data_IF_606140060383
#
_entry.id   IF_606140060383
#
_cell.length_a   1.000
_cell.length_b   1.000
_cell.length_c   1.000
_cell.angle_alpha   90.00
_cell.angle_beta   90.00
_cell.angle_gamma   90.00
#
_symmetry.space_group_name_H-M   'P 1'
#
loop_
_entity.id
_entity.type
_entity.pdbx_description
1 polymer ?
#
# COMPACT_ATOMS: atom_id res chain seq x y z
N UNK A 1 29.55 -9.92 7.44
CA UNK A 1 28.92 -9.23 7.33
C UNK A 1 29.18 -7.88 8.16
N UNK A 2 28.70 -6.43 7.18
CA UNK A 2 29.38 -5.12 8.16
C UNK A 2 27.78 -5.66 9.41
N UNK A 3 29.19 -5.08 10.51
CA UNK A 3 28.28 -5.29 11.75
C UNK A 3 27.32 -3.69 11.62
N UNK A 4 26.09 -3.57 11.65
CA UNK A 4 25.36 -2.47 11.59
C UNK A 4 25.24 -2.21 12.91
N UNK A 5 25.45 -0.81 13.66
CA UNK A 5 25.81 0.00 14.64
C UNK A 5 24.28 -0.26 15.29
N UNK A 6 23.81 -0.09 16.63
CA UNK A 6 22.78 -0.06 17.02
C UNK A 6 21.74 0.96 16.85
N UNK A 7 22.16 2.27 16.49
CA UNK A 7 22.13 3.61 15.56
C UNK A 7 21.17 3.23 14.63
N UNK A 8 22.25 2.50 13.72
CA UNK A 8 21.40 2.02 12.49
C UNK A 8 20.50 1.38 11.85
N UNK A 9 20.32 0.34 13.14
CA UNK A 9 19.26 -0.43 13.11
C UNK A 9 17.97 0.21 14.03
N UNK A 10 17.97 0.91 14.52
CA UNK A 10 17.16 1.86 15.51
C UNK A 10 16.85 2.73 14.44
N UNK A 11 17.00 3.44 13.63
CA UNK A 11 16.93 4.62 12.42
C UNK A 11 16.17 3.65 11.03
N UNK A 12 16.56 2.67 10.63
CA UNK A 12 15.75 1.55 9.90
C UNK A 12 14.47 0.92 10.12
N UNK A 13 14.35 0.23 11.51
CA UNK A 13 13.44 0.52 12.49
C UNK A 13 12.03 1.36 11.92
N UNK A 14 12.47 3.06 12.50
CA UNK A 14 11.82 3.53 13.08
C UNK A 14 11.50 4.46 11.19
N UNK A 15 12.32 4.12 10.21
CA UNK A 15 11.57 4.71 8.95
C UNK A 15 10.71 3.51 8.63
N UNK A 16 11.32 1.78 8.93
CA UNK A 16 10.14 1.09 8.49
C UNK A 16 8.65 1.38 9.25
N UNK A 17 8.81 1.85 10.66
CA UNK A 17 7.61 2.07 11.16
C UNK A 17 6.70 3.38 10.56
N UNK A 18 7.66 4.33 10.44
CA UNK A 18 6.71 5.44 9.41
C UNK A 18 6.44 5.40 8.57
N UNK A 19 7.38 4.35 7.33
CA UNK A 19 6.47 3.76 6.21
C UNK A 19 5.31 3.10 6.27
N UNK A 20 5.04 1.91 6.91
CA UNK A 20 3.92 1.54 7.47
C UNK A 20 2.46 1.94 7.98
N UNK A 21 2.90 3.38 8.88
CA UNK A 21 2.04 4.00 9.09
C UNK A 21 1.20 4.96 8.02
N UNK A 22 2.54 4.99 6.95
CA UNK A 22 1.94 6.26 5.93
C UNK A 22 1.42 5.50 4.98
N UNK A 23 1.21 4.04 4.65
CA UNK A 23 0.71 3.15 3.55
C UNK A 23 -0.54 2.86 4.14
N UNK A 24 -0.55 2.38 5.78
CA UNK A 24 -2.44 2.24 6.36
C UNK A 24 -2.95 3.28 5.89
N UNK A 25 -2.84 4.67 6.52
CA UNK A 25 -3.41 6.07 6.20
C UNK A 25 -3.63 5.97 4.61
N UNK A 26 -3.32 6.02 4.15
CA UNK A 26 -3.18 5.95 2.30
C UNK A 26 -4.60 4.74 1.81
N UNK A 27 -3.83 3.24 2.31
CA UNK A 27 -5.00 2.17 2.38
C UNK A 27 -6.64 2.88 3.00
N UNK A 28 -6.43 3.75 3.97
CA UNK A 28 -7.92 3.72 4.36
C UNK A 28 -8.67 4.88 3.66
N UNK A 29 -7.71 5.52 2.80
CA UNK A 29 -8.54 6.73 2.38
C UNK A 29 -8.59 6.28 1.11
N UNK A 30 -7.86 4.89 0.40
CA UNK A 30 -8.64 4.49 -0.66
C UNK A 30 -9.41 3.44 -0.47
N UNK A 31 -9.82 2.49 0.34
CA UNK A 31 -10.39 1.72 1.01
C UNK A 31 -11.69 2.62 1.29
N UNK A 32 -11.88 3.79 1.77
CA UNK A 32 -13.11 5.10 1.69
C UNK A 32 -13.81 5.10 0.28
N UNK A 33 -12.86 5.58 -0.70
CA UNK A 33 -13.05 5.96 -2.13
C UNK A 33 -13.80 4.56 -2.95
N UNK A 34 -13.16 3.72 -2.62
CA UNK A 34 -13.54 2.39 -3.17
C UNK A 34 -15.26 1.57 -2.04
N UNK A 35 -15.40 2.45 -1.59
CA UNK A 35 -16.48 1.57 -0.51
C UNK A 35 -16.16 0.24 -0.10
N UNK A 36 -14.48 -0.23 0.32
CA UNK A 36 -14.00 -1.77 0.23
C UNK A 36 -13.70 -1.32 2.08
N UNK A 37 -14.01 -0.65 3.03
CA UNK A 37 -13.19 -0.92 4.15
C UNK A 37 -13.50 -2.03 5.08
N UNK A 38 -14.51 -2.29 5.01
CA UNK A 38 -14.88 -3.51 5.54
C UNK A 38 -14.81 -4.97 5.48
N UNK A 39 -14.67 -6.08 5.33
CA UNK A 39 -14.51 -7.22 5.17
C UNK A 39 -13.12 -7.24 4.90
N UNK A 40 -12.27 -8.80 3.98
CA UNK A 40 -10.86 -9.52 3.40
C UNK A 40 -11.50 -9.71 1.90
N UNK A 41 -12.15 -9.43 1.35
CA UNK A 41 -12.76 -9.69 -0.07
C UNK A 41 -11.16 -9.32 -1.05
N UNK A 42 -10.51 -8.19 -0.90
CA UNK A 42 -9.16 -7.62 -1.53
C UNK A 42 -8.01 -8.45 -1.12
N UNK A 43 -7.97 -9.18 0.50
CA UNK A 43 -7.23 -10.05 0.46
C UNK A 43 -6.71 -11.20 -0.44
N UNK A 44 -7.29 -11.62 -0.87
CA UNK A 44 -7.03 -12.80 -1.93
C UNK A 44 -6.51 -11.98 -3.58
N UNK A 45 -7.01 -11.12 -3.86
CA UNK A 45 -6.92 -10.45 -5.03
C UNK A 45 -5.48 -9.69 -5.02
N UNK A 46 -5.06 -9.24 -3.94
CA UNK A 46 -4.08 -7.65 -3.73
C UNK A 46 -2.93 -8.18 -2.70
N UNK A 47 -3.16 -8.97 -1.56
CA UNK A 47 -2.79 -9.16 -0.45
C UNK A 47 -1.60 -10.72 -0.71
N UNK A 48 -1.12 -10.75 0.12
CA UNK A 48 0.08 -12.10 0.53
C UNK A 48 -1.11 -13.29 0.98
N UNK A 49 -2.14 -12.92 1.77
CA UNK A 49 -3.21 -13.94 2.07
C UNK A 49 -2.74 -14.15 3.92
N UNK A 50 -1.99 -12.85 4.49
CA UNK A 50 -1.83 -12.84 6.06
C UNK A 50 -2.38 -11.63 6.47
N UNK A 51 -2.80 -10.46 5.53
CA UNK A 51 -3.46 -9.75 6.08
C UNK A 51 -4.73 -9.57 6.33
N UNK A 52 -5.40 -9.44 7.87
CA UNK A 52 -6.40 -9.62 7.90
C UNK A 52 -8.10 -8.79 7.34
N UNK A 53 -7.67 -7.59 6.44
CA UNK A 53 -8.69 -6.83 6.22
C UNK A 53 -8.11 -5.73 4.99
N UNK A 54 -9.39 -6.16 4.27
CA UNK A 54 -9.16 -5.12 2.68
C UNK A 54 -8.12 -3.49 3.12
N UNK A 55 -8.07 -3.08 4.27
CA UNK A 55 -7.07 -2.18 4.48
C UNK A 55 -5.62 -2.35 4.63
N UNK A 56 -5.56 -3.59 5.35
CA UNK A 56 -4.16 -4.44 5.31
C UNK A 56 -3.64 -5.09 3.98
N UNK A 57 -4.49 -5.44 3.35
CA UNK A 57 -4.50 -5.81 1.95
C UNK A 57 -3.99 -4.40 0.99
N UNK A 58 -4.99 -3.45 1.18
CA UNK A 58 -4.33 -2.04 0.07
C UNK A 58 -2.84 -2.27 0.66
N UNK A 59 -3.15 -1.92 1.73
CA UNK A 59 -1.24 -1.48 2.85
C UNK A 59 -0.42 -2.02 1.89
N UNK A 60 -0.83 -3.52 2.15
CA UNK A 60 0.51 -4.22 1.37
C UNK A 60 0.72 -4.23 -0.08
N UNK A 61 -0.35 -3.74 -0.69
CA UNK A 61 -0.37 -3.52 -2.22
C UNK A 61 0.46 -2.14 -2.56
N UNK A 62 0.02 -1.70 -1.73
CA UNK A 62 1.13 -0.05 -1.85
C UNK A 62 2.53 0.00 -1.39
N UNK A 63 3.26 -1.11 -0.71
CA UNK A 63 4.12 -1.42 0.06
C UNK A 63 5.27 -2.42 -1.22
N UNK A 64 4.55 -3.20 -2.18
CA UNK A 64 5.13 -3.40 -3.41
C UNK A 64 4.78 -2.31 -4.66
N UNK A 65 4.33 -1.46 -4.60
CA UNK A 65 4.11 -0.29 -5.63
C UNK A 65 4.41 0.82 -4.92
N UNK A 66 5.22 0.96 -3.98
CA UNK A 66 5.42 1.99 -3.32
C UNK A 66 6.15 3.52 -4.20
N UNK A 67 6.74 3.02 -5.24
CA UNK A 67 7.26 3.85 -6.34
C UNK A 67 6.10 4.72 -7.00
N UNK A 68 4.69 4.60 -6.83
CA UNK A 68 4.26 5.44 -7.52
C UNK A 68 3.92 6.74 -6.79
N UNK A 69 4.25 6.53 -4.69
CA UNK A 69 3.95 7.49 -4.30
C UNK A 69 4.99 8.66 -4.44
N UNK A 70 6.59 8.11 -4.98
CA UNK A 70 7.61 9.08 -5.18
C UNK A 70 7.69 9.35 -6.86
N UNK A 71 6.37 8.99 -7.30
CA UNK A 71 6.44 9.30 -9.21
C UNK A 71 5.53 10.66 -8.78
N UNK A 72 4.26 10.37 -7.94
CA UNK A 72 2.91 11.69 -7.68
C UNK A 72 3.62 12.80 -7.20
N UNK A 73 4.78 12.47 -6.19
CA UNK A 73 5.43 13.74 -6.04
C UNK A 73 5.78 14.83 -7.22
N UNK A 74 6.38 13.93 -8.10
CA UNK A 74 7.32 14.93 -8.98
C UNK A 74 6.14 15.33 -10.02
N UNK A 75 5.06 14.81 -10.55
CA UNK A 75 4.27 15.16 -11.64
C UNK A 75 3.19 16.60 -11.36
N UNK A 76 3.04 17.16 -10.02
CA UNK A 76 1.91 17.69 -9.41
C UNK A 76 0.19 17.20 -9.81
N UNK A 77 0.56 16.12 -9.88
CA UNK A 77 -0.87 15.21 -9.97
C UNK A 77 -1.54 14.79 -8.28
N UNK A 78 -2.71 14.71 -8.21
CA UNK A 78 -3.06 14.06 -6.91
C UNK A 78 -2.69 12.73 -6.48
N UNK A 79 -1.60 12.88 -5.79
CA UNK A 79 -1.29 11.04 -5.13
C UNK A 79 -2.38 10.10 -5.37
N UNK A 80 -3.21 10.28 -4.67
CA UNK A 80 -4.41 9.93 -4.20
C UNK A 80 -5.35 9.54 -5.28
N UNK A 81 -5.59 10.20 -6.31
CA UNK A 81 -6.01 9.81 -7.62
C UNK A 81 -5.41 8.77 -8.66
N UNK A 82 -4.11 9.01 -8.49
CA UNK A 82 -3.01 7.99 -9.21
C UNK A 82 -3.43 6.55 -8.85
N UNK A 83 -3.03 6.40 -7.28
CA UNK A 83 -3.11 5.53 -7.03
C UNK A 83 -4.61 4.68 -6.77
N UNK A 84 -5.53 5.63 -6.47
CA UNK A 84 -6.77 4.40 -6.96
C UNK A 84 -7.00 3.89 -8.50
N UNK A 85 -6.36 5.32 -9.45
CA UNK A 85 -6.84 4.62 -10.52
C UNK A 85 -5.63 3.17 -11.08
N UNK A 86 -4.47 2.96 -10.37
CA UNK A 86 -4.11 2.29 -10.35
C UNK A 86 -4.45 0.94 -9.72
N UNK A 87 -4.71 1.05 -8.83
CA UNK A 87 -5.04 -0.25 -7.80
C UNK A 87 -6.96 -0.69 -8.54
N UNK A 88 -7.22 0.25 -8.92
CA UNK A 88 -8.68 0.01 -10.00
C UNK A 88 -8.47 -0.84 -11.34
N UNK A 89 -7.22 -0.75 -12.00
CA UNK A 89 -6.65 -1.32 -13.39
C UNK A 89 -6.26 -2.53 -12.63
N UNK A 90 -5.50 -2.89 -11.54
CA UNK A 90 -5.25 -3.66 -11.05
C UNK A 90 -6.20 -5.09 -10.94
N UNK A 91 -7.45 -4.37 -10.46
CA UNK A 91 -8.82 -5.26 -10.04
C UNK A 91 -9.71 -5.58 -10.94
N UNK A 92 -9.58 -4.65 -11.65
CA UNK A 92 -10.46 -5.00 -12.83
C UNK A 92 -9.64 -6.11 -13.83
N UNK A 93 -8.38 -5.99 -13.93
CA UNK A 93 -7.27 -7.26 -14.51
C UNK A 93 -7.49 -8.41 -14.05
N UNK A 94 -8.03 -8.15 -12.70
CA UNK A 94 -8.16 -9.83 -11.95
C UNK A 94 -9.58 -10.41 -11.91
N UNK A 95 -10.33 -9.64 -12.42
CA UNK A 95 -11.42 -9.58 -12.28
C UNK A 95 -12.23 -10.35 -14.20
N UNK A 96 -11.19 -9.45 -14.60
CA UNK A 96 -11.50 -10.02 -16.21
C UNK A 96 -10.91 -11.35 -16.40
N UNK A 97 -9.94 -11.88 -15.28
CA UNK A 97 -9.13 -12.78 -15.99
C UNK A 97 -9.17 -14.15 -15.08
N UNK A 98 -10.89 -14.48 -14.46
CA UNK A 98 -11.75 -14.81 -13.30
C UNK A 98 -12.93 -16.10 -13.96
#
# INVERSE_FOLDING_TARGET
MPNKTLESVLEEQTKAKAQKREFRMLATLLAHQFHVSVGDHLVPMIGSGTEQNNIEAIAYWLAQHGHYIEEAKTTKLDPLNQLHNELNKQLLRLEIGG
#
